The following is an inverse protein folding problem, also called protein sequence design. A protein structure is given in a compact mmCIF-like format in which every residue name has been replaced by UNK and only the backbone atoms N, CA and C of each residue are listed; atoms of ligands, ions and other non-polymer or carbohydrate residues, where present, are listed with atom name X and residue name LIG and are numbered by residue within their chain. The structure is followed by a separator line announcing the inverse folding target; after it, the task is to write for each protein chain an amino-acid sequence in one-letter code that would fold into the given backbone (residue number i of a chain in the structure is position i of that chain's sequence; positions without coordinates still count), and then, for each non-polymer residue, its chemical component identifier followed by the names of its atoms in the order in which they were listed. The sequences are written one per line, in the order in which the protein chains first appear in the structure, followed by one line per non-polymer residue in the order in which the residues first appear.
data_IF_699736622277
#
_entry.id   IF_699736622277
#
_cell.length_a   1.000
_cell.length_b   1.000
_cell.length_c   1.000
_cell.angle_alpha   90.00
_cell.angle_beta   90.00
_cell.angle_gamma   90.00
#
_symmetry.space_group_name_H-M   'P 1'
#
loop_
_entity.id
_entity.type
_entity.pdbx_description
1 polymer ?
#
# COMPACT_ATOMS: atom_id res chain seq x y z
N UNK A 1 3.78 20.21 -8.39
CA UNK A 1 2.51 19.96 -8.27
C UNK A 1 2.78 18.30 -7.92
N UNK A 2 3.31 17.61 -6.64
CA UNK A 2 3.27 16.93 -6.75
C UNK A 2 2.28 16.03 -5.83
N UNK A 3 1.49 15.18 -6.07
CA UNK A 3 0.45 14.80 -5.66
C UNK A 3 1.37 13.48 -4.63
N UNK A 4 1.40 13.76 -2.99
CA UNK A 4 1.74 12.90 -1.96
C UNK A 4 0.84 12.01 -2.06
N UNK A 5 -0.13 11.71 -2.26
CA UNK A 5 -1.17 10.73 -2.53
C UNK A 5 -0.29 9.38 -3.34
N UNK A 6 -0.41 9.99 -4.24
CA UNK A 6 0.29 9.21 -5.96
C UNK A 6 1.68 8.63 -5.69
N UNK A 7 2.31 9.29 -4.86
CA UNK A 7 4.29 8.63 -4.18
C UNK A 7 3.70 7.95 -3.19
N UNK A 8 2.80 8.12 -2.10
CA UNK A 8 2.10 6.78 -1.66
C UNK A 8 1.58 5.44 -2.17
N UNK A 9 0.91 5.50 -3.01
CA UNK A 9 0.31 4.50 -3.93
C UNK A 9 1.55 3.76 -4.54
N UNK A 10 2.40 4.79 -5.08
CA UNK A 10 3.65 4.04 -6.26
C UNK A 10 4.73 3.49 -5.39
N UNK A 11 5.39 4.05 -3.56
CA UNK A 11 5.87 3.72 -3.18
C UNK A 11 5.02 2.04 -2.45
N UNK A 12 3.84 2.32 -2.04
CA UNK A 12 3.42 0.92 -1.03
C UNK A 12 3.29 -0.25 -2.66
N UNK A 13 2.92 0.29 -3.48
CA UNK A 13 3.36 -0.84 -4.91
C UNK A 13 4.70 -1.17 -5.15
N UNK A 14 5.82 -0.46 -4.88
CA UNK A 14 7.06 -0.78 -5.21
C UNK A 14 7.56 -2.02 -4.10
N UNK A 15 7.21 -1.75 -2.97
CA UNK A 15 7.21 -2.15 -1.02
C UNK A 15 6.50 -3.53 -1.68
N UNK A 16 5.02 -3.62 -1.64
CA UNK A 16 4.10 -4.49 -2.14
C UNK A 16 5.15 -5.75 -2.85
N UNK A 17 4.89 -5.22 -3.85
CA UNK A 17 5.95 -6.16 -4.94
C UNK A 17 7.21 -6.87 -4.57
N UNK A 18 7.90 -5.97 -3.76
CA UNK A 18 9.16 -6.43 -3.30
C UNK A 18 9.01 -7.82 -2.52
N UNK A 19 8.21 -6.95 -1.29
CA UNK A 19 7.92 -8.01 -0.44
C UNK A 19 7.31 -9.78 -0.82
N UNK A 20 6.57 -9.38 -1.09
CA UNK A 20 5.99 -10.41 -2.40
C UNK A 20 7.09 -11.11 -3.48
N UNK A 21 7.56 -10.72 -3.94
CA UNK A 21 8.77 -11.56 -4.71
C UNK A 21 9.88 -11.93 -3.64
N UNK A 22 9.92 -11.28 -2.78
CA UNK A 22 11.19 -12.21 -1.85
C UNK A 22 10.45 -13.05 -0.65
N UNK A 23 9.34 -13.19 -0.42
CA UNK A 23 8.43 -13.96 0.26
C UNK A 23 7.87 -15.09 -0.22
N UNK A 24 7.58 -15.43 -1.51
CA UNK A 24 6.49 -16.47 -2.77
C UNK A 24 7.64 -16.40 -3.59
N UNK A 25 7.67 -17.34 -4.37
CA UNK A 25 8.61 -18.16 -5.64
C UNK A 25 8.20 -18.32 -6.68
N UNK A 26 6.28 -18.72 -6.54
CA UNK A 26 5.06 -19.13 -7.09
C UNK A 26 4.36 -17.32 -7.26
N UNK A 27 4.70 -16.82 -8.53
CA UNK A 27 3.85 -16.10 -9.14
C UNK A 27 2.83 -15.65 -9.14
N UNK A 28 1.86 -16.52 -8.85
CA UNK A 28 0.28 -16.45 -8.61
C UNK A 28 0.25 -16.35 -7.27
N UNK A 29 0.95 -16.61 -6.29
CA UNK A 29 1.44 -16.33 -4.83
C UNK A 29 1.84 -14.85 -4.69
N UNK A 30 2.89 -14.52 -5.06
CA UNK A 30 3.28 -13.53 -5.19
C UNK A 30 2.43 -12.39 -5.80
N UNK A 31 1.94 -12.48 -6.23
CA UNK A 31 0.86 -11.30 -6.70
C UNK A 31 -0.47 -11.54 -5.68
N UNK A 32 -0.74 -12.71 -5.57
CA UNK A 32 -1.87 -12.45 -3.98
C UNK A 32 -1.67 -12.05 -3.02
N UNK A 33 -0.38 -11.71 -2.59
CA UNK A 33 0.17 -11.32 -1.24
C UNK A 33 0.76 -10.17 -1.23
N UNK A 34 1.16 -9.47 -2.57
CA UNK A 34 1.51 -8.04 -3.23
C UNK A 34 0.01 -7.38 -3.12
N UNK A 35 -0.63 -8.03 -3.22
CA UNK A 35 -2.04 -7.43 -3.86
C UNK A 35 -2.39 -7.34 -2.45
N UNK A 36 -2.53 -8.15 -1.51
CA UNK A 36 -3.32 -8.07 0.16
C UNK A 36 -2.20 -6.78 0.58
N UNK A 37 -0.66 -6.98 0.80
CA UNK A 37 0.34 -5.89 1.64
C UNK A 37 -0.19 -4.40 0.94
N UNK A 38 -0.61 -5.00 -0.47
CA UNK A 38 -0.95 -3.06 -1.10
C UNK A 38 -2.05 -2.69 -0.86
N UNK A 39 -3.31 -3.62 -0.79
CA UNK A 39 -4.53 -3.11 -0.27
C UNK A 39 -4.82 -2.51 1.05
N UNK A 40 -3.22 -3.28 2.13
CA UNK A 40 -3.21 -3.25 3.32
C UNK A 40 -2.85 -1.66 3.55
N UNK A 41 -1.66 -1.49 2.39
CA UNK A 41 -1.14 -0.07 2.91
C UNK A 41 -1.81 1.34 2.86
N UNK A 42 -2.52 0.94 1.05
CA UNK A 42 -3.46 1.82 0.79
C UNK A 42 -5.11 1.80 1.48
N UNK A 43 -5.43 0.98 2.08
CA UNK A 43 -6.70 1.21 3.16
C UNK A 43 -6.27 1.59 4.48
N UNK A 44 -5.08 1.11 4.94
CA UNK A 44 -5.47 2.05 5.88
C UNK A 44 -4.63 3.49 5.82
N UNK A 45 -4.16 4.11 4.89
CA UNK A 45 -3.44 5.51 4.56
C UNK A 45 -4.86 5.96 4.33
N UNK A 46 -5.76 5.32 3.66
CA UNK A 46 -7.39 6.01 3.59
C UNK A 46 -8.32 6.16 5.02
N UNK A 47 -8.08 4.77 6.01
CA UNK A 47 -8.84 5.27 6.88
C UNK A 47 -8.29 5.78 7.99
N UNK A 48 -7.05 6.18 8.20
CA UNK A 48 -5.89 6.84 8.61
C UNK A 48 -6.31 8.45 8.42
N UNK A 49 -6.61 8.64 7.20
CA UNK A 49 -6.70 10.23 6.62
C UNK A 49 -8.30 10.46 6.92
N UNK A 50 -9.10 9.13 6.89
CA UNK A 50 -10.95 9.96 7.56
C UNK A 50 -10.88 9.61 8.85
N UNK A 51 -10.46 9.12 9.68
CA UNK A 51 -10.03 9.05 11.05
C UNK A 51 -9.65 10.47 11.69
N UNK A 52 -8.69 10.80 11.05
CA UNK A 52 -7.82 12.61 10.81
C UNK A 52 -8.66 13.34 11.10
N UNK A 53 -9.77 13.67 9.39
CA UNK A 53 -10.38 14.29 9.03
C UNK A 53 -11.24 15.21 10.00
N UNK A 54 -12.13 14.61 11.06
CA UNK A 54 -12.60 15.08 11.83
C UNK A 54 -11.55 15.91 13.35
N UNK A 55 -10.25 15.64 13.83
CA UNK A 55 -9.45 16.16 14.14
C UNK A 55 -8.89 17.34 13.86
N UNK A 56 -9.35 18.36 14.46
CA UNK A 56 -8.17 19.81 14.07
C UNK A 56 -7.11 19.62 14.88
N UNK A 57 -5.96 19.10 14.16
CA UNK A 57 -4.55 18.95 14.64
C UNK A 57 -3.97 20.49 14.22
#
# INVERSE_FOLDING_TARGET
MTSHFLLMVLFAGCVSAVFAALMRDDPAEQLRLGARMFAGFVGAAVLLSWLMYPFPL
#
